data_IF_698601784510
#
_entry.id   IF_698601784510
#
_cell.length_a   1.000
_cell.length_b   1.000
_cell.length_c   1.000
_cell.angle_alpha   90.00
_cell.angle_beta   90.00
_cell.angle_gamma   90.00
#
_symmetry.space_group_name_H-M   'P 1'
#
loop_
_entity.id
_entity.type
_entity.pdbx_description
1 polymer ?
#
# COMPACT_ATOMS: atom_id res chain seq x y z
N UNK A 1 18.01 11.20 -25.42
CA UNK A 1 17.44 11.75 -24.67
C UNK A 1 18.01 13.05 -24.18
N UNK A 2 17.69 14.38 -24.62
CA UNK A 2 17.94 15.79 -24.22
C UNK A 2 18.62 15.96 -23.06
N UNK A 3 19.65 16.37 -22.90
CA UNK A 3 20.28 16.78 -21.35
C UNK A 3 19.24 17.17 -20.90
N UNK A 4 18.26 18.21 -20.81
CA UNK A 4 17.35 19.01 -20.12
C UNK A 4 16.40 17.56 -19.18
N UNK A 5 15.96 16.56 -20.37
CA UNK A 5 14.86 15.58 -19.69
C UNK A 5 15.86 14.41 -18.71
N UNK A 6 17.53 14.39 -19.20
CA UNK A 6 18.19 14.04 -17.86
C UNK A 6 18.21 14.54 -16.39
N UNK A 7 18.49 16.00 -16.58
CA UNK A 7 18.13 16.48 -15.42
C UNK A 7 16.80 16.34 -14.96
N UNK A 8 15.82 16.61 -15.52
CA UNK A 8 14.26 16.19 -14.75
C UNK A 8 14.09 15.08 -13.74
N UNK A 9 14.78 13.92 -14.60
CA UNK A 9 14.69 12.54 -13.89
C UNK A 9 15.38 12.55 -12.69
N UNK A 10 16.79 13.30 -12.96
CA UNK A 10 17.88 13.02 -11.70
C UNK A 10 17.21 14.01 -10.76
N UNK A 11 16.90 15.06 -11.20
CA UNK A 11 15.53 16.06 -9.62
C UNK A 11 14.54 14.83 -9.08
N UNK A 12 13.49 14.24 -10.30
CA UNK A 12 12.62 13.53 -9.88
C UNK A 12 12.40 12.45 -9.00
N UNK A 13 14.25 11.63 -9.47
CA UNK A 13 14.45 10.53 -8.19
C UNK A 13 15.31 10.93 -7.30
N UNK A 14 15.34 12.20 -7.29
CA UNK A 14 16.41 12.84 -5.81
C UNK A 14 15.04 13.35 -4.89
N UNK A 15 14.01 13.82 -5.14
CA UNK A 15 12.81 14.36 -4.68
C UNK A 15 11.98 13.38 -4.26
N UNK A 16 11.85 12.26 -5.12
CA UNK A 16 10.92 10.90 -4.52
C UNK A 16 11.77 10.03 -3.36
N UNK A 17 13.47 10.19 -3.68
CA UNK A 17 13.86 9.23 -2.40
C UNK A 17 13.98 10.09 -0.76
N UNK A 18 13.94 11.18 -1.26
CA UNK A 18 13.69 12.34 -0.20
C UNK A 18 12.08 11.96 0.59
N UNK A 19 11.26 12.01 -0.38
CA UNK A 19 9.55 11.59 -0.41
C UNK A 19 9.64 10.37 0.73
N UNK A 20 10.25 9.21 0.07
CA UNK A 20 10.15 7.54 0.92
C UNK A 20 10.72 7.96 1.60
N UNK A 21 12.08 8.90 2.22
CA UNK A 21 12.71 8.61 3.69
C UNK A 21 11.76 9.32 4.25
N UNK A 22 11.23 10.53 4.00
CA UNK A 22 9.95 10.79 5.26
C UNK A 22 8.54 10.12 5.31
N UNK A 23 8.10 9.09 4.69
CA UNK A 23 7.39 7.80 4.96
C UNK A 23 7.77 6.98 5.60
N UNK A 24 9.65 6.67 5.19
CA UNK A 24 9.51 5.34 6.07
C UNK A 24 9.94 6.04 7.68
N UNK A 25 10.61 7.32 7.64
CA UNK A 25 10.54 7.97 9.06
C UNK A 25 9.12 7.72 9.99
N UNK A 26 8.21 8.66 8.50
CA UNK A 26 6.90 8.18 9.85
C UNK A 26 6.24 6.69 10.00
N UNK A 27 6.51 5.81 9.27
CA UNK A 27 6.38 4.18 9.42
C UNK A 27 7.07 4.34 11.17
N UNK A 28 8.66 4.31 10.93
CA UNK A 28 9.10 4.03 12.28
C UNK A 28 8.41 5.24 13.29
N UNK A 29 7.99 6.36 13.43
CA UNK A 29 7.54 7.16 14.43
C UNK A 29 6.23 6.62 14.73
N UNK A 30 5.30 6.09 13.62
CA UNK A 30 4.21 5.29 14.46
C UNK A 30 4.23 3.50 14.77
N UNK A 31 5.31 3.24 15.04
CA UNK A 31 5.67 2.03 15.88
C UNK A 31 4.86 1.92 17.35
N UNK A 32 3.84 0.94 17.31
CA UNK A 32 3.17 0.70 18.11
C UNK A 32 2.18 1.67 19.22
N UNK A 33 2.21 2.67 18.19
CA UNK A 33 1.03 4.37 18.57
C UNK A 33 -0.43 3.89 18.55
N UNK A 34 -1.10 4.16 19.01
CA UNK A 34 -2.79 3.67 19.18
C UNK A 34 -3.58 5.00 18.70
N UNK A 35 -3.10 6.16 18.27
CA UNK A 35 -3.29 7.33 17.95
C UNK A 35 -3.11 7.59 16.82
N UNK A 36 -2.94 6.85 15.71
CA UNK A 36 -2.08 7.06 14.51
C UNK A 36 -3.74 7.57 13.71
N UNK A 37 -4.37 7.89 13.22
CA UNK A 37 -5.49 7.74 12.03
C UNK A 37 -5.18 7.10 10.73
N UNK A 38 -6.57 6.55 10.45
CA UNK A 38 -6.53 6.03 9.05
C UNK A 38 -6.36 6.77 8.09
N UNK A 39 -6.05 8.26 8.15
CA UNK A 39 -5.26 9.24 7.19
C UNK A 39 -3.74 9.44 7.00
N UNK A 40 -3.19 9.56 8.40
CA UNK A 40 -1.96 9.42 8.95
C UNK A 40 -1.56 8.23 8.30
N UNK A 41 -1.74 6.99 7.95
CA UNK A 41 -1.43 5.80 7.83
C UNK A 41 -1.13 5.93 5.94
N UNK A 42 -2.33 6.21 5.40
CA UNK A 42 -2.52 6.49 4.19
C UNK A 42 -1.56 7.64 3.68
N UNK A 43 -1.04 8.58 4.42
CA UNK A 43 -0.59 9.75 3.56
C UNK A 43 1.24 9.00 3.79
N UNK A 44 1.42 8.23 5.03
CA UNK A 44 2.62 7.75 5.13
C UNK A 44 2.74 6.45 3.77
N UNK A 45 1.87 6.00 4.05
CA UNK A 45 2.07 4.62 2.93
C UNK A 45 2.00 5.63 1.53
N UNK A 46 1.14 6.53 1.21
CA UNK A 46 1.59 7.30 0.07
C UNK A 46 2.71 7.75 -0.47
N UNK A 47 3.45 8.38 0.95
CA UNK A 47 5.23 9.66 0.59
C UNK A 47 6.01 7.88 0.44
N UNK A 48 5.83 6.25 1.35
CA UNK A 48 6.70 5.51 1.01
C UNK A 48 6.75 4.86 -0.09
N UNK A 49 5.65 3.84 -0.53
CA UNK A 49 5.91 2.84 -1.45
C UNK A 49 4.57 3.47 -2.44
N UNK A 50 3.51 4.64 -2.85
CA UNK A 50 3.03 5.24 -3.37
C UNK A 50 4.50 6.04 -4.50
N UNK A 51 4.99 6.78 -3.69
CA UNK A 51 5.56 7.96 -4.60
C UNK A 51 6.70 7.09 -5.20
N UNK A 52 6.93 6.06 -4.98
CA UNK A 52 8.15 4.70 -5.34
C UNK A 52 7.42 4.31 -6.63
N UNK A 53 6.19 3.78 -6.91
CA UNK A 53 5.55 3.12 -8.01
C UNK A 53 5.21 4.23 -8.68
N UNK A 54 4.97 5.77 -8.22
CA UNK A 54 4.56 6.75 -9.30
C UNK A 54 6.18 6.91 -9.95
N UNK A 55 6.84 7.07 -9.21
CA UNK A 55 8.79 7.29 -9.78
C UNK A 55 8.53 6.32 -11.10
N UNK A 56 8.38 5.06 -10.53
CA UNK A 56 8.82 4.17 -11.71
C UNK A 56 7.80 4.31 -12.93
N UNK A 57 6.65 4.35 -12.99
CA UNK A 57 6.01 4.32 -13.97
C UNK A 57 6.09 5.84 -14.74
N UNK A 58 5.99 6.93 -13.94
CA UNK A 58 6.54 8.37 -14.51
C UNK A 58 7.62 8.58 -15.33
N UNK A 59 8.89 7.52 -14.97
CA UNK A 59 10.44 7.91 -15.83
C UNK A 59 9.94 6.75 -16.58
N UNK A 60 9.23 5.72 -16.76
CA UNK A 60 8.97 4.88 -17.96
C UNK A 60 8.33 5.73 -18.85
N UNK A 61 7.07 6.48 -18.55
CA UNK A 61 6.71 7.55 -19.87
C UNK A 61 7.67 8.62 -19.84
N UNK A 62 8.50 9.41 -19.25
CA UNK A 62 9.13 9.89 -19.59
C UNK A 62 9.81 9.50 -20.56
N UNK A 63 10.34 8.25 -20.64
CA UNK A 63 11.30 8.14 -22.05
C UNK A 63 10.96 8.18 -23.25
N UNK A 64 9.12 7.29 -23.05
CA UNK A 64 8.46 7.13 -24.31
C UNK A 64 7.81 8.09 -25.02
N UNK A 65 7.48 9.17 -24.31
CA UNK A 65 6.78 10.14 -24.74
C UNK A 65 7.20 11.99 -24.30
N UNK A 66 6.64 12.88 -24.92
CA UNK A 66 7.04 14.41 -24.48
C UNK A 66 5.30 14.47 -24.14
N UNK A 67 4.28 13.40 -24.23
CA UNK A 67 3.37 14.21 -24.02
C UNK A 67 3.09 14.21 -22.35
N UNK A 68 3.21 15.58 -21.38
CA UNK A 68 3.02 15.01 -19.85
C UNK A 68 1.37 15.13 -19.40
N UNK A 69 0.31 15.00 -20.27
CA UNK A 69 -0.47 14.69 -20.18
C UNK A 69 -0.71 13.26 -19.92
N UNK A 70 -0.11 12.37 -20.81
CA UNK A 70 0.28 10.72 -20.73
C UNK A 70 0.96 10.81 -19.50
N UNK A 71 2.16 11.15 -19.69
CA UNK A 71 3.63 11.15 -18.16
C UNK A 71 2.76 10.96 -17.02
N UNK A 72 1.83 12.12 -16.55
CA UNK A 72 1.06 12.27 -15.34
C UNK A 72 -0.32 11.79 -15.06
N UNK A 73 -1.00 10.57 -16.44
CA UNK A 73 -1.55 9.45 -16.33
C UNK A 73 -0.73 8.13 -15.41
N UNK A 74 -0.03 8.00 -16.16
CA UNK A 74 1.45 7.09 -16.07
C UNK A 74 1.50 7.50 -14.02
N UNK A 75 1.96 8.10 -13.81
CA UNK A 75 2.39 9.03 -12.60
C UNK A 75 1.13 8.50 -11.44
N UNK A 76 -0.04 9.25 -11.69
CA UNK A 76 -0.88 8.50 -10.85
C UNK A 76 -1.37 7.12 -11.17
N UNK A 77 -1.30 6.17 -12.21
CA UNK A 77 -1.57 5.40 -12.37
C UNK A 77 -0.45 4.00 -11.23
N UNK A 78 0.70 4.48 -10.85
CA UNK A 78 2.07 4.16 -9.99
C UNK A 78 1.64 4.36 -9.26
N UNK A 79 1.48 5.58 -8.82
CA UNK A 79 0.74 5.91 -7.30
C UNK A 79 -0.06 5.07 -6.83
N UNK A 80 -1.35 4.76 -7.37
CA UNK A 80 -2.86 4.08 -7.34
C UNK A 80 -2.08 2.51 -6.88
N UNK A 81 -1.56 1.98 -7.60
CA UNK A 81 -0.82 0.38 -7.63
C UNK A 81 0.09 0.63 -6.48
N UNK A 82 1.16 1.23 -6.60
CA UNK A 82 2.05 1.72 -4.70
C UNK A 82 0.95 1.39 -3.84
N UNK A 83 -0.31 2.12 -3.61
CA UNK A 83 -0.63 2.07 -2.63
C UNK A 83 -1.82 0.67 -2.13
N UNK A 84 -2.10 0.22 -3.57
CA UNK A 84 -3.17 -0.96 -3.13
C UNK A 84 -1.94 -2.09 -3.52
N UNK A 85 -0.73 -1.98 -3.33
CA UNK A 85 0.46 -3.07 -2.81
C UNK A 85 0.59 -3.08 -1.80
N UNK A 86 1.08 -1.84 -1.35
CA UNK A 86 1.49 -1.96 0.23
C UNK A 86 0.16 -2.73 1.24
N UNK A 87 -0.98 -1.87 0.86
CA UNK A 87 -2.04 -2.29 1.76
C UNK A 87 -2.43 -3.75 1.21
N UNK A 88 -2.34 -4.35 0.38
CA UNK A 88 -2.50 -5.92 0.17
C UNK A 88 -1.26 -6.70 1.37
N UNK A 89 0.07 -6.01 0.78
CA UNK A 89 0.98 -6.99 1.66
C UNK A 89 1.10 -6.62 3.35
N UNK A 90 0.18 -5.28 3.58
CA UNK A 90 0.09 -5.64 5.18
C UNK A 90 -1.54 -6.89 5.14
N UNK A 91 -2.28 -6.59 4.55
CA UNK A 91 -3.04 -7.76 4.93
C UNK A 91 -3.00 -9.22 4.32
N UNK A 92 -2.05 -9.50 3.78
CA UNK A 92 -0.85 -10.49 3.67
C UNK A 92 -0.57 -11.52 4.62
N UNK A 93 0.31 -10.07 5.11
CA UNK A 93 1.18 -10.14 6.52
C UNK A 93 0.31 -10.35 7.53
N UNK A 94 -0.57 -9.67 7.77
CA UNK A 94 -1.52 -10.13 9.21
C UNK A 94 -2.50 -11.72 9.10
N UNK A 95 -2.69 -12.07 7.76
CA UNK A 95 -3.71 -13.14 7.58
C UNK A 95 -2.90 -14.18 7.17
N UNK A 96 -2.06 -14.36 6.65
CA UNK A 96 -1.23 -15.40 5.84
C UNK A 96 -0.24 -15.92 6.49
N UNK A 97 0.63 -15.42 7.59
CA UNK A 97 1.32 -15.87 7.88
C UNK A 97 1.05 -16.40 9.31
N UNK A 98 1.93 -17.70 9.63
CA UNK A 98 1.43 -18.26 10.51
C UNK A 98 2.58 -17.12 11.89
N UNK A 99 3.46 -16.60 11.45
CA UNK A 99 4.36 -15.46 11.82
C UNK A 99 4.22 -13.75 11.05
N UNK A 100 3.32 -13.28 11.58
CA UNK A 100 3.54 -11.72 11.13
C UNK A 100 4.54 -10.97 11.66
N UNK A 101 5.55 -10.15 10.89
CA UNK A 101 6.33 -9.52 10.78
C UNK A 101 5.55 -8.14 11.25
N UNK A 102 4.88 -7.74 10.97
CA UNK A 102 4.00 -6.22 11.55
C UNK A 102 3.83 -6.25 13.05
N UNK A 103 2.99 -7.24 13.09
CA UNK A 103 2.52 -7.37 14.47
C UNK A 103 4.30 -7.62 15.55
N UNK A 104 5.15 -8.09 15.15
CA UNK A 104 6.23 -9.06 15.71
C UNK A 104 7.00 -7.06 16.04
N UNK A 105 7.59 -6.65 14.82
CA UNK A 105 7.72 -5.28 14.53
C UNK A 105 6.91 -3.91 15.43
N UNK A 106 5.48 -4.49 15.59
CA UNK A 106 4.36 -2.77 16.35
C UNK A 106 4.12 -2.35 14.87
N UNK A 107 4.46 -2.45 14.10
CA UNK A 107 3.97 -1.75 12.73
C UNK A 107 1.86 -1.26 13.06
N UNK A 108 1.64 0.01 12.52
CA UNK A 108 0.49 0.83 12.78
C UNK A 108 0.30 0.52 11.59
N UNK A 109 -0.39 -0.70 10.84
CA UNK A 109 -1.18 -1.33 9.38
C UNK A 109 -2.28 -0.89 9.53
N UNK A 110 -2.82 -0.42 8.45
CA UNK A 110 -4.48 0.18 8.09
C UNK A 110 -5.16 -0.75 8.69
N UNK A 111 -5.25 -2.31 8.38
CA UNK A 111 -6.57 -3.38 9.20
C UNK A 111 -5.98 -3.06 11.15
N UNK A 112 -5.02 -2.47 11.20
CA UNK A 112 -4.83 -2.44 13.17
C UNK A 112 -5.58 -0.96 13.29
N UNK A 113 -5.52 -0.05 12.47
CA UNK A 113 -5.76 0.95 12.79
C UNK A 113 -7.40 1.37 12.87
N UNK A 114 -7.88 0.78 11.57
CA UNK A 114 -9.52 0.55 11.60
C UNK A 114 -10.29 -0.42 13.00
N UNK A 115 -9.40 -1.55 13.57
CA UNK A 115 -9.48 -2.10 13.96
C UNK A 115 -10.22 -1.23 15.79
N UNK A 116 -8.70 -0.92 15.80
CA UNK A 116 -8.99 0.55 16.97
C UNK A 116 -9.66 1.42 16.80
N UNK A 117 -9.90 2.33 15.77
CA UNK A 117 -11.08 3.06 15.52
C UNK A 117 -12.49 2.64 15.55
N UNK A 118 -12.65 1.01 15.69
CA UNK A 118 -14.27 1.00 15.50
C UNK A 118 -14.85 0.16 16.56
N UNK A 119 -13.44 -0.51 17.25
CA UNK A 119 -13.82 -0.98 18.60
C UNK A 119 -13.53 0.15 20.11
N UNK A 120 -14.43 -0.18 21.00
CA UNK A 120 -14.42 0.43 21.95
C UNK A 120 -14.60 -0.06 23.36
N UNK A 121 -14.47 0.91 24.31
CA UNK A 121 -14.36 0.20 25.64
C UNK A 121 -13.55 -1.13 25.93
N UNK A 122 -13.61 -2.26 26.85
CA UNK A 122 -12.88 -3.71 26.69
C UNK A 122 -12.54 -4.13 25.70
N UNK A 123 -13.11 -4.93 24.43
CA UNK A 123 -12.81 -5.30 23.21
C UNK A 123 -11.57 -4.25 22.77
N UNK A 124 -11.63 -2.76 22.81
CA UNK A 124 -10.26 -1.86 22.30
C UNK A 124 -9.16 -2.17 23.30
N UNK A 125 -9.54 -2.69 24.48
CA UNK A 125 -8.43 -2.75 25.90
C UNK A 125 -7.44 -4.09 25.39
N UNK A 126 -8.63 -5.01 25.12
CA UNK A 126 -7.84 -6.15 25.03
C UNK A 126 -7.09 -6.44 23.54
N UNK A 127 -8.01 -5.42 22.61
CA UNK A 127 -6.54 -5.51 21.52
C UNK A 127 -5.69 -4.57 21.21
N UNK A 128 -5.55 -3.69 22.25
CA UNK A 128 -4.15 -3.12 22.73
C UNK A 128 -3.46 -3.64 23.01
N UNK A 129 -3.82 -4.72 24.34
CA UNK A 129 -3.03 -5.54 25.24
C UNK A 129 -2.29 -6.54 23.75
N UNK A 130 -3.29 -7.23 22.93
CA UNK A 130 -2.76 -8.39 22.51
C UNK A 130 -1.83 -7.94 21.22
N UNK A 131 -1.98 -6.52 21.12
CA UNK A 131 -0.93 -6.17 20.00
C UNK A 131 0.21 -6.02 20.53
N UNK A 132 0.41 -5.26 22.13
CA UNK A 132 1.73 -5.53 23.13
C UNK A 132 2.36 -6.67 23.19
N UNK A 133 1.54 -7.88 23.46
CA UNK A 133 2.06 -9.21 23.48
C UNK A 133 2.57 -9.47 22.48
N UNK A 134 1.61 -9.28 21.08
CA UNK A 134 2.39 -9.73 19.82
C UNK A 134 3.72 -9.86 19.17
N UNK A 135 4.47 -8.00 20.00
CA UNK A 135 5.94 -7.94 19.66
C UNK A 135 6.79 -8.55 20.45
N UNK A 136 6.39 -9.59 21.38
CA UNK A 136 7.25 -10.24 22.33
C UNK A 136 6.97 -11.82 21.90
N UNK A 137 5.95 -12.36 21.53
CA UNK A 137 5.31 -13.40 20.91
C UNK A 137 4.46 -13.33 20.23
N UNK A 138 4.30 -14.79 19.61
CA UNK A 138 3.33 -15.40 18.41
C UNK A 138 2.61 -15.56 18.44
N UNK A 139 2.23 -15.73 20.35
CA UNK A 139 1.09 -16.86 20.60
C UNK A 139 -0.27 -15.84 20.39
N UNK A 140 -0.03 -15.10 20.82
CA UNK A 140 -1.30 -13.77 20.44
C UNK A 140 -1.61 -13.69 18.72
N UNK A 141 -0.76 -13.95 17.67
CA UNK A 141 -1.17 -13.45 16.83
C UNK A 141 -2.68 -13.69 16.32
N UNK A 142 -3.00 -15.49 16.47
CA UNK A 142 -4.70 -15.95 15.92
C UNK A 142 -5.64 -15.07 16.93
N UNK A 143 -5.10 -14.58 17.85
CA UNK A 143 -6.41 -14.10 18.37
C UNK A 143 -6.13 -12.35 18.02
N UNK A 144 -5.46 -11.49 17.76
CA UNK A 144 -5.27 -10.37 16.71
C UNK A 144 -6.11 -10.78 15.20
N UNK A 145 -5.65 -11.78 14.90
CA UNK A 145 -6.26 -12.00 13.72
C UNK A 145 -8.01 -11.78 13.56
N UNK A 146 -8.21 -12.79 14.42
CA UNK A 146 -10.02 -12.74 14.97
C UNK A 146 -10.38 -11.58 15.32
N UNK A 147 -9.56 -10.91 16.29
CA UNK A 147 -10.34 -9.49 16.57
C UNK A 147 -10.20 -8.61 15.25
N UNK A 148 -9.19 -8.62 14.36
CA UNK A 148 -9.05 -7.52 13.39
C UNK A 148 -10.62 -8.36 12.49
N UNK A 149 -10.80 -9.27 11.95
CA UNK A 149 -11.83 -10.07 11.29
C UNK A 149 -13.12 -9.86 12.20
N UNK A 150 -13.63 -10.04 12.80
CA UNK A 150 -14.70 -9.94 14.09
C UNK A 150 -15.16 -8.16 13.41
N UNK A 151 -14.05 -7.27 13.81
CA UNK A 151 -13.78 -5.49 13.82
C UNK A 151 -14.55 -5.52 12.05
N UNK A 152 -14.37 -5.77 11.11
CA UNK A 152 -14.67 -5.82 10.33
C UNK A 152 -13.10 -4.96 9.30
N UNK A 153 -12.69 -4.59 9.99
CA UNK A 153 -10.92 -3.97 9.31
C UNK A 153 -10.62 -4.23 8.41
N UNK A 154 -9.88 -5.84 8.43
CA UNK A 154 -9.43 -6.77 7.24
C UNK A 154 -10.52 -6.21 5.94
N UNK A 155 -11.83 -6.09 6.20
CA UNK A 155 -12.84 -6.16 4.68
C UNK A 155 -12.93 -5.03 4.69
N UNK A 156 -12.86 -3.88 5.53
CA UNK A 156 -12.49 -2.25 5.29
C UNK A 156 -11.40 -1.65 4.54
N UNK A 157 -10.15 -2.62 4.58
CA UNK A 157 -8.90 -2.83 4.16
C UNK A 157 -8.88 -3.12 2.73
N UNK A 158 -9.77 -4.61 2.41
CA UNK A 158 -9.93 -4.91 1.24
C UNK A 158 -10.66 -3.90 0.60
N UNK A 159 -11.78 -3.39 0.67
CA UNK A 159 -12.45 -2.65 -0.40
C UNK A 159 -11.50 -1.34 -0.66
N UNK A 160 -10.83 -0.63 0.22
CA UNK A 160 -9.95 0.23 -0.22
C UNK A 160 -8.63 -0.25 -1.02
N UNK A 161 -8.42 -1.02 -0.88
CA UNK A 161 -7.92 -1.65 -1.81
C UNK A 161 -7.98 -1.44 -3.39
N UNK A 162 -9.63 -2.49 -3.59
CA UNK A 162 -9.92 -2.37 -4.43
C UNK A 162 -10.11 -0.85 -5.26
N UNK A 163 -10.52 0.00 -4.50
CA UNK A 163 -11.05 1.45 -4.83
C UNK A 163 -9.50 2.32 -5.52
N UNK A 164 -7.88 1.70 -4.88
CA UNK A 164 -6.98 2.06 -5.64
C UNK A 164 -6.77 1.29 -6.88
N UNK A 165 -7.65 -0.04 -7.12
CA UNK A 165 -7.06 -0.68 -8.28
C UNK A 165 -7.70 -0.34 -8.70
N UNK A 166 -9.38 0.37 -9.06
CA UNK A 166 -9.99 0.61 -10.20
C UNK A 166 -9.31 1.99 -10.47
N UNK A 167 -9.11 3.04 -9.37
CA UNK A 167 -8.38 3.98 -9.71
C UNK A 167 -7.38 4.34 -10.60
N UNK A 168 -6.34 3.33 -10.68
CA UNK A 168 -4.97 2.77 -11.32
C UNK A 168 -5.81 1.94 -13.05
N UNK A 169 -6.55 1.62 -13.02
CA UNK A 169 -7.65 0.85 -14.50
C UNK A 169 -7.99 2.30 -14.52
N UNK A 170 -8.22 3.71 -14.31
CA UNK A 170 -8.86 4.41 -14.86
C UNK A 170 -7.74 5.22 -15.36
N UNK A 171 -7.09 5.80 -14.84
CA UNK A 171 -5.44 6.27 -15.37
C UNK A 171 -4.81 5.56 -16.12
N UNK A 172 -4.60 4.18 -16.26
CA UNK A 172 -4.21 3.58 -16.95
C UNK A 172 -4.66 4.03 -18.56
N UNK A 173 -6.19 3.71 -18.36
CA UNK A 173 -6.99 3.72 -19.64
C UNK A 173 -7.24 4.87 -19.96
N UNK A 174 -6.99 6.34 -19.50
CA UNK A 174 -6.60 7.82 -20.12
C UNK A 174 -5.23 7.96 -20.75
N UNK A 175 -4.43 6.86 -19.98
CA UNK A 175 -3.18 6.91 -20.47
C UNK A 175 -2.55 6.15 -21.78
N UNK A 176 -4.05 4.97 -22.68
CA UNK A 176 -4.28 4.50 -23.43
C UNK A 176 -2.76 3.59 -24.36
N UNK A 177 -2.54 2.89 -23.39
CA UNK A 177 -0.89 2.12 -23.05
C UNK A 177 -1.39 0.97 -24.44
N UNK A 178 -0.04 0.81 -25.14
CA UNK A 178 0.17 0.26 -26.52
C UNK A 178 0.08 -1.51 -25.91
N UNK A 179 -0.30 -2.54 -27.12
CA UNK A 179 0.10 -3.69 -26.52
C UNK A 179 1.51 -3.92 -27.49
N UNK A 180 1.87 -4.89 -26.34
CA UNK A 180 1.80 -6.07 -25.46
C UNK A 180 1.52 -5.43 -24.08
N UNK A 181 2.36 -4.38 -24.07
CA UNK A 181 2.77 -3.69 -22.43
C UNK A 181 0.97 -3.11 -21.50
N UNK A 182 0.17 -2.62 -22.51
CA UNK A 182 -0.99 -2.27 -21.91
C UNK A 182 -1.74 -3.96 -20.86
N UNK A 183 -1.60 -5.37 -21.30
CA UNK A 183 -1.70 -6.21 -21.48
C UNK A 183 -1.12 -6.90 -19.87
N UNK A 184 0.39 -6.00 -20.07
CA UNK A 184 1.04 -7.06 -19.08
C UNK A 184 0.74 -5.88 -17.67
N UNK A 185 0.66 -4.84 -17.65
CA UNK A 185 0.07 -4.05 -16.91
C UNK A 185 -1.47 -3.94 -16.21
N UNK A 186 -2.38 -4.48 -16.94
CA UNK A 186 -3.60 -5.53 -16.39
C UNK A 186 -3.20 -6.33 -15.70
N UNK A 187 -2.76 -7.35 -16.10
CA UNK A 187 -2.35 -8.57 -15.31
C UNK A 187 -1.18 -8.23 -14.16
N UNK A 188 -0.72 -7.33 -14.00
CA UNK A 188 -0.43 -6.58 -12.58
C UNK A 188 -1.41 -5.90 -11.71
N UNK A 189 -2.27 -5.24 -12.27
CA UNK A 189 -3.40 -5.00 -11.23
C UNK A 189 -3.86 -5.92 -10.90
N UNK A 190 -4.27 -7.14 -11.84
CA UNK A 190 -5.28 -8.51 -10.93
C UNK A 190 -4.24 -9.05 -10.11
N UNK A 191 -3.23 -9.48 -10.61
CA UNK A 191 -2.45 -10.15 -9.39
C UNK A 191 -2.46 -9.05 -7.69
N UNK A 192 -2.86 -7.78 -7.64
CA UNK A 192 -2.75 -7.25 -6.86
C UNK A 192 -4.15 -7.33 -6.41
N UNK A 193 -5.35 -7.02 -6.85
CA UNK A 193 -6.37 -7.66 -6.06
C UNK A 193 -6.39 -8.48 -5.37
N UNK A 194 -7.26 -8.27 -4.46
CA UNK A 194 -8.06 -9.61 -2.98
C UNK A 194 -9.11 -10.28 -3.45
N UNK A 195 -9.64 -9.74 -4.57
CA UNK A 195 -11.05 -10.38 -5.18
C UNK A 195 -11.16 -10.50 -6.51
N UNK A 196 -9.75 -11.06 -6.74
CA UNK A 196 -10.07 -11.90 -8.14
C UNK A 196 -10.21 -13.14 -7.99
N UNK A 197 -10.65 -13.79 -8.71
CA UNK A 197 -11.28 -15.24 -8.53
C UNK A 197 -10.46 -15.88 -9.43
N UNK A 198 -9.40 -15.25 -10.37
CA UNK A 198 -8.26 -16.01 -11.17
C UNK A 198 -7.68 -16.78 -9.90
N UNK A 199 -7.80 -18.24 -9.78
CA UNK A 199 -7.48 -19.32 -9.19
C UNK A 199 -6.19 -20.01 -9.67
N UNK A 200 -5.37 -19.43 -8.88
CA UNK A 200 -3.90 -20.05 -8.85
C UNK A 200 -3.42 -19.74 -7.46
N UNK A 201 -4.11 -20.84 -6.91
CA UNK A 201 -3.23 -21.25 -5.53
C UNK A 201 -1.66 -21.49 -5.51
N UNK A 202 -0.80 -20.00 -5.05
CA UNK A 202 0.48 -20.65 -5.43
C UNK A 202 0.93 -21.45 -4.00
N UNK A 203 1.32 -22.49 -4.46
CA UNK A 203 1.97 -24.04 -3.87
C UNK A 203 3.50 -23.20 -2.97
#
# INVERSE_FOLDING_TARGET
MPPERLWELARLFSETLLTMSAGEHEDVLFTGRADVSPQMCRDMIERKSGSEFALFAKTGAMVATEDEGVIEQYAAFGRCLGMASQLRSDVWDLCGAKRSQDLINGRCTLPIIYALSTLQGEERGRLQELLGAARESTEPHEEVRMSLAASGSIRRTTLVIEVYLQRARDYLAAASPLEPASQDLRTLLDKVSLLSTTGDAHR
#
